data_IF_713753826115
#
_entry.id   IF_713753826115
#
_cell.length_a   1.000
_cell.length_b   1.000
_cell.length_c   1.000
_cell.angle_alpha   90.00
_cell.angle_beta   90.00
_cell.angle_gamma   90.00
#
_symmetry.space_group_name_H-M   'P 1'
#
loop_
_entity.id
_entity.type
_entity.pdbx_description
1 polymer ?
#
# COMPACT_ATOMS: atom_id res chain seq x y z
N UNK A 1 7.59 2.95 6.92
CA UNK A 1 7.84 1.66 6.23
C UNK A 1 8.70 0.62 7.02
N UNK A 2 7.60 -0.04 8.15
CA UNK A 2 8.37 -0.77 9.37
C UNK A 2 8.36 -1.66 8.42
N UNK A 3 7.58 -2.43 7.75
CA UNK A 3 7.81 -3.82 7.10
C UNK A 3 8.74 -3.81 6.11
N UNK A 4 9.81 -2.89 5.57
CA UNK A 4 10.84 -2.87 5.02
C UNK A 4 11.83 -3.25 5.95
N UNK A 5 11.95 -2.55 6.87
CA UNK A 5 13.05 -2.49 8.39
C UNK A 5 12.78 -4.09 8.57
N UNK A 6 11.29 -4.20 9.01
CA UNK A 6 11.41 -5.72 9.69
C UNK A 6 12.20 -6.51 8.76
N UNK A 7 12.17 -6.85 7.49
CA UNK A 7 12.22 -7.26 6.36
C UNK A 7 13.19 -7.47 6.41
N UNK A 8 14.70 -6.62 6.49
CA UNK A 8 16.03 -6.50 6.18
C UNK A 8 16.52 -6.93 7.12
N UNK A 9 16.35 -6.29 8.70
CA UNK A 9 16.38 -7.36 9.64
C UNK A 9 16.26 -8.56 10.45
N UNK A 10 15.54 -9.50 8.82
CA UNK A 10 15.34 -10.85 9.41
C UNK A 10 15.70 -11.37 8.03
N UNK A 11 16.71 -10.43 7.41
CA UNK A 11 17.70 -10.74 6.31
C UNK A 11 17.42 -11.12 5.25
N UNK A 12 15.94 -10.88 5.24
CA UNK A 12 15.20 -10.60 3.69
C UNK A 12 15.75 -9.66 3.01
N UNK A 13 16.49 -9.93 1.82
CA UNK A 13 16.50 -8.58 0.49
C UNK A 13 15.43 -8.09 -0.08
N UNK A 14 14.73 -7.14 0.20
CA UNK A 14 13.53 -6.63 -0.57
C UNK A 14 14.19 -6.11 -1.74
N UNK A 15 13.17 -5.36 -2.71
CA UNK A 15 13.48 -4.03 -3.06
C UNK A 15 12.08 -3.62 -2.89
N UNK A 16 12.53 -2.15 -2.90
CA UNK A 16 12.06 -1.30 -1.47
C UNK A 16 11.93 -0.23 -2.63
N UNK A 17 10.71 0.72 -2.32
CA UNK A 17 10.14 1.76 -2.93
C UNK A 17 9.48 2.24 -2.22
N UNK A 18 9.64 4.07 -2.11
CA UNK A 18 8.78 4.93 -1.10
C UNK A 18 8.29 6.57 -1.73
N UNK A 19 7.71 6.75 -1.81
CA UNK A 19 7.13 7.97 -2.65
C UNK A 19 8.30 8.89 -2.34
N UNK A 20 8.27 9.04 -1.48
CA UNK A 20 9.80 10.02 -1.07
C UNK A 20 11.24 9.78 -0.74
N UNK A 21 11.82 10.88 -0.59
CA UNK A 21 13.52 10.50 -0.48
C UNK A 21 13.37 10.35 1.04
N UNK A 22 13.71 9.13 1.68
CA UNK A 22 14.32 8.41 2.84
C UNK A 22 15.53 8.22 3.72
N UNK A 23 16.09 8.83 4.80
CA UNK A 23 17.29 8.80 5.37
C UNK A 23 17.57 7.25 5.74
N UNK A 24 16.76 6.28 6.14
CA UNK A 24 16.73 5.29 6.19
C UNK A 24 17.20 4.40 4.60
N UNK A 25 16.98 5.12 3.57
CA UNK A 25 17.49 4.56 2.63
C UNK A 25 18.22 5.02 1.72
N UNK A 26 19.66 5.79 2.79
CA UNK A 26 20.61 6.52 2.13
C UNK A 26 20.08 7.52 1.71
N UNK A 27 18.94 8.52 2.08
CA UNK A 27 18.87 9.73 1.15
C UNK A 27 17.79 9.49 -0.31
N UNK A 28 17.29 8.24 -0.49
CA UNK A 28 16.97 7.64 -1.61
C UNK A 28 16.12 7.46 -1.58
N UNK A 29 14.88 7.20 -2.67
CA UNK A 29 13.62 6.67 -2.74
C UNK A 29 12.93 5.30 -3.02
N UNK A 30 14.39 4.67 -3.48
CA UNK A 30 14.50 3.16 -3.74
C UNK A 30 15.75 3.02 -3.65
N UNK A 31 15.25 1.31 -2.56
CA UNK A 31 16.71 0.39 -2.90
C UNK A 31 16.19 -1.03 -3.61
N UNK A 32 17.19 -1.14 -4.85
CA UNK A 32 17.40 -2.34 -5.26
C UNK A 32 17.59 -3.73 -4.09
N UNK A 33 16.83 -4.64 -4.29
CA UNK A 33 17.18 -5.79 -3.32
C UNK A 33 17.56 -6.99 -4.22
N UNK A 34 18.26 -7.61 -3.99
CA UNK A 34 18.45 -9.30 -5.13
C UNK A 34 17.40 -10.41 -4.47
N UNK A 35 16.59 -10.21 -3.55
CA UNK A 35 15.26 -11.27 -3.35
C UNK A 35 14.06 -11.16 -4.60
N UNK A 36 13.03 -12.20 -4.19
CA UNK A 36 11.94 -12.11 -4.85
C UNK A 36 10.94 -11.21 -4.12
N UNK A 37 10.84 -9.84 -3.20
CA UNK A 37 10.79 -9.48 -2.51
C UNK A 37 10.46 -8.25 -3.12
N UNK A 38 9.30 -6.99 -3.43
CA UNK A 38 9.34 -6.10 -3.43
C UNK A 38 8.21 -5.68 -2.60
N UNK A 39 8.68 -4.36 -1.89
CA UNK A 39 7.76 -3.74 -0.85
C UNK A 39 7.98 -2.06 -0.99
N UNK A 40 6.37 -1.66 -1.48
CA UNK A 40 6.47 -0.06 -2.29
C UNK A 40 5.38 0.10 -1.38
N UNK A 41 5.40 1.90 -1.09
CA UNK A 41 4.24 2.72 -0.96
C UNK A 41 3.19 2.80 -1.98
N UNK A 42 2.10 2.46 -1.59
CA UNK A 42 1.05 3.11 -2.70
C UNK A 42 0.43 4.04 -2.21
N UNK A 43 -0.01 5.38 -3.11
CA UNK A 43 -0.78 6.49 -3.06
C UNK A 43 -1.81 6.34 -4.11
N UNK A 44 -3.04 6.52 -3.25
CA UNK A 44 -4.02 6.67 -3.68
C UNK A 44 -4.42 8.15 -5.08
N UNK A 45 -3.54 9.05 -5.27
CA UNK A 45 -3.91 10.38 -5.53
C UNK A 45 -3.97 10.41 -6.50
N UNK A 46 -3.73 9.74 -7.10
CA UNK A 46 -3.34 9.85 -8.96
C UNK A 46 -4.11 8.32 -10.21
N UNK A 47 -4.73 7.65 -9.15
CA UNK A 47 -4.95 6.11 -9.24
C UNK A 47 -4.18 5.01 -9.55
N UNK A 48 -3.09 5.12 -9.89
CA UNK A 48 -1.90 4.36 -10.05
C UNK A 48 -2.03 3.36 -9.47
N UNK A 49 -2.16 2.99 -7.80
CA UNK A 49 -2.27 2.03 -7.06
C UNK A 49 -3.13 1.11 -7.56
N UNK A 50 -3.95 1.02 -8.19
CA UNK A 50 -5.01 0.51 -8.99
C UNK A 50 -4.49 -0.27 -10.28
N UNK A 51 -3.35 0.24 -10.76
CA UNK A 51 -2.34 -0.63 -11.60
C UNK A 51 -1.42 -1.94 -11.02
N UNK A 52 -1.34 -2.04 -9.80
CA UNK A 52 -0.54 -2.73 -9.24
C UNK A 52 -1.13 -4.21 -8.44
N UNK A 53 -0.22 -5.05 -9.33
CA UNK A 53 -0.91 -6.59 -8.53
C UNK A 53 -0.45 -6.70 -7.44
N UNK A 54 -0.62 -6.78 -5.92
CA UNK A 54 0.35 -6.94 -4.87
C UNK A 54 -0.57 -8.43 -4.58
N UNK A 55 0.59 -9.11 -4.10
CA UNK A 55 0.62 -10.45 -3.28
C UNK A 55 -0.35 -9.77 -2.00
N UNK A 56 0.02 -8.99 -1.24
CA UNK A 56 -0.34 -8.50 0.09
C UNK A 56 -0.83 -7.30 0.18
N UNK A 57 -1.34 -6.72 0.17
CA UNK A 57 -1.98 -5.01 1.04
C UNK A 57 -1.99 -4.97 2.35
N UNK A 58 -1.68 -3.78 2.92
CA UNK A 58 -1.60 -3.25 4.10
C UNK A 58 -2.79 -1.84 3.88
N UNK A 59 -3.75 -1.52 4.24
CA UNK A 59 -4.47 -0.16 4.39
C UNK A 59 -3.97 -0.06 5.79
N UNK A 60 -3.53 0.80 5.79
CA UNK A 60 -3.65 1.88 7.52
C UNK A 60 -5.12 2.25 7.91
N UNK A 61 -5.48 3.50 7.10
CA UNK A 61 -6.34 3.85 7.22
C UNK A 61 -6.75 4.49 5.76
N UNK A 62 -7.76 5.19 5.75
CA UNK A 62 -8.46 5.50 4.35
C UNK A 62 -9.10 7.12 4.62
N UNK A 63 -8.85 8.03 4.42
CA UNK A 63 -9.02 9.88 4.67
C UNK A 63 -9.71 9.86 3.39
N UNK A 64 -10.62 11.46 3.10
CA UNK A 64 -11.00 12.23 2.60
C UNK A 64 -9.81 12.98 1.62
N UNK A 65 -8.92 12.18 1.27
CA UNK A 65 -8.20 12.74 -0.06
C UNK A 65 -8.44 12.82 -1.26
N UNK A 66 -7.66 13.64 -1.89
CA UNK A 66 -8.11 13.32 -3.28
C UNK A 66 -9.29 13.64 -4.46
N UNK A 67 -10.20 13.33 -3.57
CA UNK A 67 -11.68 13.77 -4.10
C UNK A 67 -11.95 14.13 -5.22
N UNK A 68 -11.25 14.86 -5.69
CA UNK A 68 -11.68 15.68 -6.99
C UNK A 68 -11.26 14.45 -8.36
N UNK A 69 -10.08 13.54 -8.07
CA UNK A 69 -9.68 12.62 -9.02
C UNK A 69 -10.69 11.40 -9.10
N UNK A 70 -11.32 11.30 -7.22
CA UNK A 70 -12.41 9.89 -7.41
C UNK A 70 -13.84 10.48 -7.59
N UNK A 71 -13.94 11.83 -8.19
CA UNK A 71 -15.24 11.87 -7.95
C UNK A 71 -16.51 11.97 -6.54
N UNK A 72 -15.49 12.32 -5.34
CA UNK A 72 -16.00 12.45 -3.97
C UNK A 72 -15.48 11.21 -3.19
N UNK A 73 -15.99 11.01 -2.17
CA UNK A 73 -15.04 10.14 -1.06
C UNK A 73 -15.61 8.52 -1.33
N UNK A 74 -16.89 8.17 -1.87
CA UNK A 74 -17.74 6.91 -2.37
C UNK A 74 -16.55 6.83 -3.44
N UNK A 75 -15.94 7.44 -4.25
CA UNK A 75 -14.96 6.86 -5.32
C UNK A 75 -13.37 6.35 -4.49
N UNK A 76 -12.80 7.03 -3.79
CA UNK A 76 -11.92 6.88 -2.60
C UNK A 76 -12.23 5.49 -2.15
N UNK A 77 -13.76 4.92 -1.79
CA UNK A 77 -13.83 4.01 -0.92
C UNK A 77 -13.93 2.90 -2.30
N UNK A 78 -14.70 2.76 -3.00
CA UNK A 78 -14.59 1.92 -4.40
C UNK A 78 -13.26 1.30 -4.60
N UNK A 79 -11.82 2.78 -5.00
CA UNK A 79 -10.82 2.56 -5.37
C UNK A 79 -10.18 1.30 -4.15
N UNK A 80 -10.22 1.88 -3.04
CA UNK A 80 -9.43 1.12 -2.02
C UNK A 80 -10.72 -0.81 -1.76
N UNK A 81 -11.77 -0.52 -2.17
CA UNK A 81 -12.52 -2.34 -2.21
C UNK A 81 -11.82 -2.62 -3.32
N UNK A 82 -11.52 -1.98 -4.18
CA UNK A 82 -10.91 -3.11 -5.19
C UNK A 82 -9.86 -3.48 -4.92
N UNK A 83 -8.40 -2.47 -4.55
CA UNK A 83 -7.24 -2.77 -4.18
C UNK A 83 -7.59 -3.69 -3.18
N UNK A 84 -7.98 -3.61 -2.63
CA UNK A 84 -8.54 -4.57 -1.48
C UNK A 84 -8.61 -6.25 -1.88
N UNK A 85 -9.57 -6.25 -2.70
CA UNK A 85 -10.38 -7.09 -3.18
C UNK A 85 -9.17 -8.06 -4.70
N UNK A 86 -8.42 -6.98 -4.75
CA UNK A 86 -7.17 -7.87 -5.43
C UNK A 86 -5.69 -8.67 -4.94
N UNK A 87 -5.96 -7.73 -4.16
CA UNK A 87 -4.77 -8.33 -3.09
C UNK A 87 -5.19 -9.70 -2.05
N UNK A 88 -6.48 -10.08 -1.91
CA UNK A 88 -7.23 -10.61 -1.16
C UNK A 88 -7.59 -12.18 -2.21
N UNK A 89 -7.87 -11.82 -3.46
CA UNK A 89 -7.83 -12.62 -4.75
C UNK A 89 -6.44 -13.75 -5.33
N UNK A 90 -4.98 -13.27 -4.68
CA UNK A 90 -3.83 -13.24 -4.63
C UNK A 90 -3.10 -13.89 -3.56
N UNK A 91 -3.22 -13.40 -2.16
CA UNK A 91 -2.63 -13.47 -1.26
C UNK A 91 -3.88 -13.03 0.03
N UNK A 92 -3.45 -12.00 0.32
CA UNK A 92 -3.88 -11.45 1.84
C UNK A 92 -4.06 -10.24 1.64
N UNK A 93 -4.99 -9.44 2.05
CA UNK A 93 -5.27 -7.75 2.69
C UNK A 93 -5.18 -7.87 4.00
N UNK A 94 -4.40 -7.09 4.65
CA UNK A 94 -4.32 -6.84 6.05
C UNK A 94 -4.66 -4.87 6.18
N UNK A 95 -5.42 -5.13 7.19
CA UNK A 95 -6.10 -3.76 7.09
C UNK A 95 -6.34 -3.21 8.98
N UNK A 96 -6.18 -2.34 9.09
CA UNK A 96 -6.51 -1.60 10.24
C UNK A 96 -7.68 -1.83 10.98
N UNK A 97 -8.42 -2.63 11.59
CA UNK A 97 -9.40 -2.42 11.77
C UNK A 97 -9.60 -1.62 13.06
N UNK A 98 -9.08 -0.39 13.45
CA UNK A 98 -9.36 0.98 14.62
C UNK A 98 -9.61 2.15 13.45
N UNK A 99 -9.18 1.68 12.21
CA UNK A 99 -9.93 2.57 11.05
C UNK A 99 -11.52 2.09 10.51
N UNK A 100 -12.45 2.80 10.58
CA UNK A 100 -13.65 2.54 10.36
C UNK A 100 -14.25 2.35 8.99
N UNK A 101 -13.47 3.08 8.00
CA UNK A 101 -13.46 3.43 6.48
C UNK A 101 -12.73 2.03 5.91
N UNK A 102 -11.51 2.17 6.20
CA UNK A 102 -10.82 0.82 6.23
C UNK A 102 -11.58 -1.12 6.18
N UNK A 103 -12.39 -0.42 7.57
CA UNK A 103 -13.16 -1.93 8.07
C UNK A 103 -14.23 -2.24 7.27
N UNK A 104 -14.83 -0.77 6.77
CA UNK A 104 -15.90 -0.67 5.70
C UNK A 104 -15.97 -1.28 4.47
N UNK A 105 -14.39 -0.88 3.90
CA UNK A 105 -14.33 -1.24 2.96
C UNK A 105 -13.42 -2.83 2.94
N UNK A 106 -13.04 -3.63 3.31
CA UNK A 106 -13.19 -4.99 4.22
C UNK A 106 -13.71 -5.81 3.88
N UNK A 107 -15.28 -4.99 4.71
CA UNK A 107 -16.72 -6.05 4.49
C UNK A 107 -17.08 -6.22 3.32
N UNK A 108 -16.71 -5.31 2.48
CA UNK A 108 -17.61 -4.91 0.69
C UNK A 108 -16.72 -5.91 -0.18
#
# INVERSE_FOLDING_TARGET
MATASAALRAGIDPTVYVGTTAPWLDGLNARPGAGNVMIAECDESDGSFLKLDPAIAIITNIDREHLDHYGGFDGVLRAFAEFTRRAARKGCAIVCWDDPEARRVAAA
#
